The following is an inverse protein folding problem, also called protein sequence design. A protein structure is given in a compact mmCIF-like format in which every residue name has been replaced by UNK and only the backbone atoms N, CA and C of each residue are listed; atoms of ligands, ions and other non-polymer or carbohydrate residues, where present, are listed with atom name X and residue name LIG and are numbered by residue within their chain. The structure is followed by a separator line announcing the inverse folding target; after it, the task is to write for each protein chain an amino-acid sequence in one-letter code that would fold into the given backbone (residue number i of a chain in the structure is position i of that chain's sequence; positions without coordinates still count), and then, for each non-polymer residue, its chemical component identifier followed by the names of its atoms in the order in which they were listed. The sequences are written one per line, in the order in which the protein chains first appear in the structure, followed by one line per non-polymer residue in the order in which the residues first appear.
data_IF_723675115314
#
_entry.id   IF_723675115314
#
_cell.length_a   1.000
_cell.length_b   1.000
_cell.length_c   1.000
_cell.angle_alpha   90.00
_cell.angle_beta   90.00
_cell.angle_gamma   90.00
#
_symmetry.space_group_name_H-M   'P 1'
#
loop_
_entity.id
_entity.type
_entity.pdbx_description
1 polymer ?
#
# COMPACT_ATOMS: atom_id res chain seq x y z
N UNK A 1 53.10 3.41 8.97
CA UNK A 1 51.94 3.34 9.50
C UNK A 1 50.90 4.55 8.61
N UNK A 2 50.22 3.69 7.28
CA UNK A 2 49.50 4.50 6.18
C UNK A 2 48.22 4.54 6.89
N UNK A 3 48.16 6.07 6.43
CA UNK A 3 47.47 6.41 6.51
C UNK A 3 45.77 5.86 6.22
N UNK A 4 44.66 6.16 6.79
CA UNK A 4 43.38 5.40 6.72
C UNK A 4 42.62 6.03 5.40
N UNK A 5 43.43 7.35 5.13
CA UNK A 5 42.90 8.23 4.24
C UNK A 5 43.35 7.18 2.45
N UNK A 6 45.02 7.00 2.88
CA UNK A 6 45.26 6.19 1.64
C UNK A 6 44.80 4.72 1.64
N UNK A 7 43.92 4.07 2.16
CA UNK A 7 43.19 2.73 2.04
C UNK A 7 42.22 2.93 1.10
N UNK A 8 41.33 4.43 1.78
CA UNK A 8 39.81 4.24 0.87
C UNK A 8 40.47 5.12 -0.73
N UNK A 9 41.56 5.82 -0.93
CA UNK A 9 41.65 6.14 -2.07
C UNK A 9 42.03 4.99 -3.17
N UNK A 10 43.04 4.03 -2.42
CA UNK A 10 43.12 2.75 -3.47
C UNK A 10 41.64 1.96 -3.44
N UNK A 11 40.99 1.86 -2.66
CA UNK A 11 39.59 1.43 -2.87
C UNK A 11 38.51 1.80 -4.11
N UNK A 12 38.47 3.51 -4.08
CA UNK A 12 37.89 4.16 -4.77
C UNK A 12 38.41 3.59 -6.38
N UNK A 13 40.09 3.54 -6.90
CA UNK A 13 40.35 3.10 -7.65
C UNK A 13 40.48 1.93 -8.38
N UNK A 14 40.20 1.43 -7.61
CA UNK A 14 40.10 -0.41 -7.55
C UNK A 14 38.33 -0.55 -8.61
N UNK A 15 37.69 -0.11 -7.64
CA UNK A 15 36.12 0.57 -7.94
C UNK A 15 35.87 0.65 -9.40
N UNK A 16 36.50 2.23 -9.65
CA UNK A 16 36.70 2.73 -10.97
C UNK A 16 37.64 2.02 -12.07
N UNK A 17 38.60 1.36 -12.06
CA UNK A 17 38.85 -0.22 -12.97
C UNK A 17 38.12 -0.71 -13.42
N UNK A 18 36.90 -2.34 -12.39
CA UNK A 18 36.17 -2.71 -12.26
C UNK A 18 34.93 -2.15 -13.50
N UNK A 19 34.51 -1.03 -13.18
CA UNK A 19 33.47 -0.36 -13.95
C UNK A 19 33.34 -0.09 -15.17
N UNK A 20 34.49 -0.29 -15.80
CA UNK A 20 34.90 0.39 -17.30
C UNK A 20 34.14 1.91 -17.62
N UNK A 21 34.07 3.24 -16.58
CA UNK A 21 33.73 4.71 -16.49
C UNK A 21 34.87 5.00 -17.06
N UNK A 22 34.94 5.52 -18.31
CA UNK A 22 35.85 6.74 -18.90
C UNK A 22 34.99 7.54 -18.83
N UNK A 23 35.82 8.43 -18.34
CA UNK A 23 35.10 9.94 -18.24
C UNK A 23 35.67 10.63 -19.70
N UNK A 24 34.92 11.41 -20.16
CA UNK A 24 35.47 12.50 -20.89
C UNK A 24 34.67 13.36 -21.70
N UNK A 25 35.38 14.49 -21.50
CA UNK A 25 34.14 16.10 -21.83
C UNK A 25 34.22 16.01 -23.93
N UNK A 26 34.28 17.12 -23.92
CA UNK A 26 33.21 17.84 -24.33
C UNK A 26 32.46 18.57 -25.49
N UNK A 27 31.42 18.45 -25.86
CA UNK A 27 30.89 18.59 -27.38
C UNK A 27 30.79 20.12 -28.30
N UNK A 28 31.89 20.43 -28.86
CA UNK A 28 31.95 21.41 -29.82
C UNK A 28 30.91 21.39 -30.98
N UNK A 29 30.56 22.12 -31.39
CA UNK A 29 29.71 22.74 -32.30
C UNK A 29 29.85 22.36 -33.93
N UNK A 30 28.68 22.26 -34.60
CA UNK A 30 28.34 23.02 -35.92
C UNK A 30 27.81 21.97 -37.41
N UNK A 31 26.89 22.59 -37.70
CA UNK A 31 25.95 21.20 -38.81
C UNK A 31 26.62 21.59 -40.10
N UNK A 32 25.84 19.92 -40.62
CA UNK A 32 25.24 20.17 -42.18
C UNK A 32 24.92 19.34 -42.45
N UNK A 33 23.46 19.91 -43.19
CA UNK A 33 22.47 19.12 -43.78
C UNK A 33 23.10 18.23 -44.99
N UNK A 34 22.37 16.71 -45.27
CA UNK A 34 21.52 16.31 -46.32
C UNK A 34 20.80 15.11 -46.15
N UNK A 35 20.29 15.29 -47.37
CA UNK A 35 19.17 14.57 -47.88
C UNK A 35 18.41 13.08 -47.32
N UNK A 36 16.82 13.32 -47.58
CA UNK A 36 16.17 12.08 -47.89
C UNK A 36 16.37 11.07 -48.64
N UNK A 37 16.10 10.02 -48.55
CA UNK A 37 15.53 9.11 -49.35
C UNK A 37 14.58 7.55 -48.73
N UNK A 38 13.81 7.32 -49.04
CA UNK A 38 12.74 6.69 -48.32
C UNK A 38 12.89 5.22 -47.70
N UNK A 39 12.80 4.71 -46.63
CA UNK A 39 12.99 3.45 -46.70
C UNK A 39 11.38 2.99 -45.54
N UNK A 40 10.44 1.73 -45.80
CA UNK A 40 10.12 1.09 -45.57
C UNK A 40 9.38 0.89 -44.09
N UNK A 41 8.20 0.87 -43.88
CA UNK A 41 7.31 0.50 -42.29
C UNK A 41 7.87 -0.83 -41.66
N UNK A 42 8.56 -0.72 -40.82
CA UNK A 42 8.30 -2.25 -40.11
C UNK A 42 6.65 -1.99 -39.36
N UNK A 43 6.54 -3.64 -39.63
CA UNK A 43 4.95 -3.58 -38.41
C UNK A 43 5.13 -3.10 -37.26
N UNK A 44 4.20 -2.53 -36.71
CA UNK A 44 4.34 -2.41 -34.78
C UNK A 44 3.62 -3.45 -34.54
N UNK A 45 4.63 -4.61 -33.75
CA UNK A 45 3.79 -5.19 -33.12
C UNK A 45 2.73 -4.45 -31.83
N UNK A 46 1.81 -5.66 -31.88
CA UNK A 46 0.42 -5.41 -31.27
C UNK A 46 0.86 -4.79 -30.18
N UNK A 47 0.13 -3.39 -29.61
CA UNK A 47 0.62 -2.81 -28.23
C UNK A 47 -0.76 -4.02 -27.43
N UNK A 48 -0.31 -4.65 -26.05
CA UNK A 48 -0.80 -5.21 -25.53
C UNK A 48 -2.62 -4.37 -25.31
N UNK A 49 -3.48 -5.12 -25.63
CA UNK A 49 -4.99 -4.47 -25.56
C UNK A 49 -4.87 -4.05 -24.05
N UNK A 50 -5.24 -2.44 -23.64
CA UNK A 50 -5.49 -1.60 -22.51
C UNK A 50 -7.10 -2.39 -22.14
N UNK A 51 -6.83 -2.61 -20.80
CA UNK A 51 -7.81 -3.12 -19.80
C UNK A 51 -9.27 -2.25 -20.14
N UNK A 52 -10.42 -2.24 -20.40
CA UNK A 52 -11.32 -1.58 -20.13
C UNK A 52 -11.11 -0.09 -19.56
N UNK A 53 -10.32 1.02 -19.98
CA UNK A 53 -10.80 2.26 -19.27
C UNK A 53 -11.95 2.00 -17.98
N UNK A 54 -11.32 2.32 -16.97
CA UNK A 54 -12.25 2.03 -15.99
C UNK A 54 -13.13 3.32 -15.95
N UNK A 55 -14.88 2.77 -15.68
CA UNK A 55 -15.83 3.34 -15.82
C UNK A 55 -15.70 4.88 -14.55
N UNK A 56 -15.74 6.03 -14.94
CA UNK A 56 -15.71 7.07 -13.99
C UNK A 56 -16.59 7.11 -13.20
N UNK A 57 -17.98 6.61 -13.36
CA UNK A 57 -18.77 6.33 -12.67
C UNK A 57 -19.15 5.01 -11.32
N UNK A 58 -17.91 4.53 -11.35
CA UNK A 58 -17.62 3.71 -10.14
C UNK A 58 -17.82 4.08 -8.85
N UNK A 59 -18.30 3.53 -7.75
CA UNK A 59 -18.71 3.92 -6.26
C UNK A 59 -17.30 4.16 -5.80
N UNK A 60 -17.15 5.43 -5.09
CA UNK A 60 -15.75 5.60 -3.95
C UNK A 60 -15.02 4.96 -3.56
N UNK A 61 -15.85 3.19 -2.83
CA UNK A 61 -15.36 2.19 -2.52
C UNK A 61 -14.30 1.64 -3.41
N UNK A 62 -14.35 1.53 -4.62
CA UNK A 62 -13.59 0.94 -5.98
C UNK A 62 -12.20 1.82 -6.31
N UNK A 63 -12.30 3.49 -5.50
CA UNK A 63 -11.50 4.44 -5.57
C UNK A 63 -10.24 3.95 -4.57
N UNK A 64 -10.73 3.22 -3.48
CA UNK A 64 -9.26 2.75 -2.24
C UNK A 64 -8.99 1.54 -2.74
N UNK A 65 -7.53 1.40 -2.19
CA UNK A 65 -6.80 0.47 -2.91
C UNK A 65 -6.21 -0.04 -1.41
N UNK A 66 -7.12 -1.25 -1.16
CA UNK A 66 -7.21 -1.89 -0.10
C UNK A 66 -6.74 -3.15 -0.55
N UNK A 67 -5.60 -3.88 0.39
CA UNK A 67 -5.29 -4.80 0.11
C UNK A 67 -4.89 -5.63 1.25
N UNK A 68 -5.00 -7.15 1.11
CA UNK A 68 -4.58 -7.89 2.21
C UNK A 68 -2.68 -8.30 2.36
N UNK A 69 -2.53 -7.61 3.53
CA UNK A 69 -1.59 -7.22 4.63
C UNK A 69 -1.05 -8.48 5.24
N UNK A 70 0.18 -8.40 5.58
CA UNK A 70 0.89 -9.41 6.91
C UNK A 70 1.60 -8.86 7.19
N UNK A 71 1.47 -8.30 8.80
CA UNK A 71 2.88 -7.73 9.98
C UNK A 71 3.53 -8.51 9.71
N UNK A 72 5.06 -8.09 9.78
CA UNK A 72 6.24 -8.89 9.53
C UNK A 72 6.86 -8.56 10.78
N UNK A 73 6.40 -7.54 11.06
CA UNK A 73 7.47 -7.46 12.36
C UNK A 73 6.30 -6.08 13.13
N UNK A 74 6.38 -5.95 14.97
CA UNK A 74 5.56 -5.39 15.31
C UNK A 74 6.57 -4.62 16.45
N UNK A 75 6.51 -3.62 16.98
CA UNK A 75 7.38 -3.31 18.11
C UNK A 75 6.33 -2.11 18.63
N UNK A 76 6.14 -1.42 19.63
CA UNK A 76 5.91 -0.50 20.22
C UNK A 76 6.55 1.01 20.30
N UNK A 77 5.76 1.76 20.04
CA UNK A 77 6.36 3.14 19.38
C UNK A 77 7.37 3.82 20.71
N UNK A 78 8.32 4.06 20.52
CA UNK A 78 9.18 4.50 21.56
C UNK A 78 8.92 6.07 22.65
N UNK A 79 7.78 6.69 21.81
CA UNK A 79 7.56 8.05 22.54
C UNK A 79 5.92 8.16 22.69
N UNK A 80 5.09 6.86 22.60
CA UNK A 80 4.11 7.20 22.43
C UNK A 80 3.00 5.99 22.51
N UNK A 81 2.67 5.73 23.80
CA UNK A 81 2.02 4.87 24.78
C UNK A 81 0.92 3.28 23.95
N UNK A 82 0.22 4.88 22.80
CA UNK A 82 -1.03 4.07 22.52
C UNK A 82 -0.48 3.33 20.96
N UNK A 83 0.67 3.41 20.41
CA UNK A 83 0.65 3.40 19.15
C UNK A 83 1.76 2.21 19.08
N UNK A 84 1.65 1.02 18.07
CA UNK A 84 2.27 -0.29 17.76
C UNK A 84 3.14 0.79 16.34
N UNK A 85 4.56 0.54 15.73
CA UNK A 85 4.86 0.51 14.53
C UNK A 85 5.12 -0.90 14.11
N UNK A 86 4.34 -1.04 12.41
CA UNK A 86 4.77 -2.12 12.01
C UNK A 86 5.52 -2.62 10.63
N UNK A 87 6.12 -3.20 10.34
CA UNK A 87 6.66 -3.34 8.97
C UNK A 87 5.17 -4.30 8.24
N UNK A 88 4.52 -4.43 7.41
CA UNK A 88 3.65 -4.97 7.01
C UNK A 88 3.30 -5.31 5.51
N UNK A 89 4.21 -6.63 5.09
CA UNK A 89 4.24 -7.16 4.08
C UNK A 89 2.11 -7.01 2.96
N UNK A 90 2.74 -6.07 1.69
CA UNK A 90 1.37 -6.06 1.39
C UNK A 90 1.86 -6.00 -0.38
N UNK A 91 2.76 -7.50 -0.99
CA UNK A 91 2.96 -7.51 -1.58
C UNK A 91 3.46 -6.78 -2.75
N UNK A 92 4.50 -5.81 -2.14
CA UNK A 92 5.41 -4.79 -2.78
C UNK A 92 6.72 -5.08 -2.55
N UNK A 93 7.76 -4.31 -3.45
CA UNK A 93 9.30 -4.55 -3.18
C UNK A 93 9.93 -4.53 -1.86
N UNK A 94 9.06 -3.91 -0.93
CA UNK A 94 9.14 -3.66 0.66
C UNK A 94 8.24 -3.70 1.73
N UNK A 95 8.10 -4.42 2.61
CA UNK A 95 7.00 -4.04 3.79
C UNK A 95 7.04 -2.29 4.05
N UNK A 96 5.62 -2.11 4.10
CA UNK A 96 4.99 -0.74 4.53
C UNK A 96 5.25 -0.60 5.80
N UNK A 97 5.71 0.61 6.13
CA UNK A 97 5.73 1.26 7.85
C UNK A 97 4.48 1.89 8.14
N UNK A 98 3.78 0.91 9.06
CA UNK A 98 2.70 1.52 9.32
C UNK A 98 2.44 2.04 10.95
N UNK A 99 1.82 2.78 11.46
CA UNK A 99 1.56 2.96 12.65
C UNK A 99 0.43 3.01 13.32
N UNK A 100 -0.21 2.21 14.41
CA UNK A 100 -1.70 1.76 14.56
C UNK A 100 -1.72 2.10 15.99
N UNK A 101 -3.07 2.64 16.40
CA UNK A 101 -3.67 3.02 17.67
C UNK A 101 -3.88 1.30 18.53
N UNK A 102 -3.36 0.66 18.34
CA UNK A 102 -3.69 -1.12 18.64
C UNK A 102 -3.58 -1.26 20.11
N UNK A 103 -2.38 -0.99 20.83
CA UNK A 103 -1.84 -0.96 21.85
C UNK A 103 -2.37 -1.50 22.94
N UNK A 104 -3.91 -0.32 22.93
CA UNK A 104 -5.41 -1.18 24.22
C UNK A 104 -5.76 -2.22 23.74
N UNK A 105 -5.95 -2.89 22.52
CA UNK A 105 -6.84 -3.73 22.09
C UNK A 105 -5.93 -5.02 21.47
N UNK A 106 -4.92 -5.20 21.15
CA UNK A 106 -4.34 -6.78 21.13
C UNK A 106 -2.89 -6.20 21.55
N UNK A 107 -1.81 -7.39 22.16
CA UNK A 107 -1.16 -8.06 22.78
C UNK A 107 0.09 -8.15 21.62
N UNK A 108 1.24 -8.06 21.95
CA UNK A 108 2.20 -7.37 20.62
C UNK A 108 2.22 -9.11 20.08
N UNK A 109 2.30 -10.38 20.88
CA UNK A 109 2.21 -11.45 20.04
C UNK A 109 0.96 -11.68 19.37
N UNK A 110 -0.31 -10.95 19.40
CA UNK A 110 -1.19 -11.38 18.83
C UNK A 110 -1.05 -10.23 17.28
N UNK A 111 -0.34 -9.19 17.26
CA UNK A 111 -0.13 -8.30 16.16
C UNK A 111 1.13 -9.18 15.26
N UNK A 112 1.87 -9.92 15.59
CA UNK A 112 2.96 -10.68 15.17
C UNK A 112 2.51 -11.52 14.30
N UNK A 113 2.58 -11.74 12.81
CA UNK A 113 2.24 -12.27 11.85
C UNK A 113 0.58 -12.44 11.62
N UNK A 114 -0.20 -11.82 11.96
CA UNK A 114 -1.12 -11.35 11.83
C UNK A 114 -1.56 -10.98 10.42
N UNK A 115 -2.70 -11.52 9.66
CA UNK A 115 -3.31 -10.82 8.14
C UNK A 115 -4.23 -10.42 8.48
N UNK A 116 -4.23 -8.84 7.79
CA UNK A 116 -5.11 -7.77 7.96
C UNK A 116 -5.39 -7.30 6.32
N UNK A 117 -6.39 -6.11 6.32
CA UNK A 117 -6.08 -5.09 5.63
C UNK A 117 -5.30 -4.28 5.78
N UNK A 118 -5.02 -4.10 4.54
CA UNK A 118 -4.09 -2.36 4.82
C UNK A 118 -5.06 -1.28 3.80
N UNK A 119 -5.10 -0.04 3.75
CA UNK A 119 -5.57 0.93 3.00
C UNK A 119 -4.21 1.57 2.61
N UNK A 120 -3.77 1.05 1.19
CA UNK A 120 -2.25 1.64 0.61
C UNK A 120 -2.24 3.06 -0.07
N UNK A 121 -3.52 3.46 -1.03
CA UNK A 121 -3.57 4.84 -1.19
C UNK A 121 -3.73 5.69 -0.29
N UNK A 122 -3.41 6.03 0.63
CA UNK A 122 -3.87 7.55 1.48
C UNK A 122 -2.60 8.13 1.64
N UNK A 123 -2.47 9.20 1.16
CA UNK A 123 -1.48 9.93 1.76
C UNK A 123 -0.19 9.42 3.44
N UNK A 124 1.10 9.65 3.27
CA UNK A 124 1.62 9.28 4.00
C UNK A 124 1.49 10.42 5.27
N UNK A 125 1.07 9.69 6.73
CA UNK A 125 0.76 11.02 7.90
C UNK A 125 2.27 9.95 8.91
N UNK A 126 2.87 11.44 9.41
CA UNK A 126 3.58 11.30 10.35
C UNK A 126 2.44 11.63 12.02
N UNK A 127 2.82 10.10 12.43
CA UNK A 127 1.80 9.34 14.24
C UNK A 127 3.47 9.99 14.95
N UNK A 128 3.16 10.82 15.92
CA UNK A 128 4.67 11.14 17.06
C UNK A 128 5.75 10.57 16.42
N UNK A 129 6.12 11.47 15.11
CA UNK A 129 7.32 11.09 14.62
C UNK A 129 7.83 9.98 13.44
N UNK A 130 6.82 9.13 13.99
CA UNK A 130 6.57 7.96 12.82
C UNK A 130 6.00 7.93 11.28
N UNK A 131 6.76 7.93 10.63
CA UNK A 131 6.04 8.25 8.88
C UNK A 131 5.38 6.99 8.45
N UNK A 132 3.61 6.92 8.40
CA UNK A 132 3.20 5.98 8.33
C UNK A 132 2.56 5.76 6.87
N UNK A 133 2.75 5.07 6.30
CA UNK A 133 2.03 4.64 5.02
C UNK A 133 1.08 3.80 4.37
N UNK A 134 0.08 3.97 5.58
CA UNK A 134 -0.76 3.39 4.92
C UNK A 134 -1.78 3.21 6.48
N UNK A 135 -3.12 2.19 6.59
CA UNK A 135 -3.98 2.31 7.22
C UNK A 135 -4.33 0.84 7.45
N UNK A 136 -4.61 -0.16 8.72
CA UNK A 136 -4.72 -1.30 9.07
C UNK A 136 -6.36 -1.10 8.98
N UNK A 137 -7.02 -1.79 8.61
CA UNK A 137 -8.84 -1.70 8.65
C UNK A 137 -8.92 -2.62 9.87
N UNK A 138 -10.17 -2.05 10.75
CA UNK A 138 -10.80 -2.82 11.60
C UNK A 138 -12.03 -2.21 12.34
N UNK A 139 -12.69 -3.55 12.28
CA UNK A 139 -14.12 -3.17 12.80
C UNK A 139 -14.09 -2.91 14.35
N UNK A 140 -15.06 -2.07 14.91
CA UNK A 140 -14.91 -1.19 16.10
C UNK A 140 -16.42 -1.02 16.17
N UNK A 141 -16.97 -1.43 17.54
CA UNK A 141 -18.40 -1.59 17.87
C UNK A 141 -18.30 -1.15 19.79
N UNK A 142 -19.23 -0.07 20.12
CA UNK A 142 -19.00 0.82 21.73
C UNK A 142 -19.83 -0.56 22.27
N UNK A 143 -18.95 -0.47 23.04
CA UNK A 143 -19.51 -0.85 24.48
C UNK A 143 -20.00 0.03 25.63
N UNK A 144 -20.48 -0.98 26.21
CA UNK A 144 -21.61 -0.53 27.39
C UNK A 144 -20.80 0.53 28.31
N UNK A 145 -19.98 0.36 28.30
CA UNK A 145 -18.44 0.81 29.43
C UNK A 145 -17.90 2.04 28.75
N UNK A 146 -18.30 2.69 27.88
CA UNK A 146 -17.76 3.54 26.74
C UNK A 146 -16.90 3.50 26.08
N UNK A 147 -16.31 1.98 26.44
CA UNK A 147 -14.70 2.20 25.41
C UNK A 147 -15.43 1.23 24.08
N UNK A 148 -14.71 0.41 23.52
CA UNK A 148 -14.94 -0.08 22.16
C UNK A 148 -14.36 -1.22 21.84
N UNK A 149 -14.44 -2.37 21.52
CA UNK A 149 -14.20 -3.36 20.95
C UNK A 149 -13.95 -3.47 19.43
N UNK A 150 -12.39 -3.04 19.31
CA UNK A 150 -11.70 -3.12 18.22
C UNK A 150 -11.02 -4.73 17.60
N UNK A 151 -11.26 -4.75 16.69
CA UNK A 151 -11.13 -6.25 15.81
C UNK A 151 -10.50 -6.26 14.46
N UNK A 152 -9.56 -6.86 14.24
CA UNK A 152 -9.06 -6.91 12.54
C UNK A 152 -10.16 -7.34 11.57
N UNK A 153 -10.21 -6.47 10.63
CA UNK A 153 -10.84 -7.08 9.42
C UNK A 153 -9.85 -8.34 8.49
N UNK A 154 -10.09 -9.17 8.56
CA UNK A 154 -9.27 -10.88 8.24
C UNK A 154 -9.49 -11.12 7.22
N UNK A 155 -8.66 -11.41 6.24
CA UNK A 155 -8.65 -12.23 4.91
C UNK A 155 -8.74 -13.59 4.84
N UNK A 156 -9.64 -14.53 4.60
CA UNK A 156 -9.66 -15.77 4.50
C UNK A 156 -8.43 -16.61 4.20
N UNK A 157 -8.00 -17.45 4.58
CA UNK A 157 -6.98 -18.31 4.84
C UNK A 157 -6.37 -18.53 3.69
N UNK A 158 -6.99 -18.78 2.37
CA UNK A 158 -6.44 -19.03 1.00
C UNK A 158 -6.40 -17.34 0.13
N UNK A 159 -6.44 -16.81 0.95
CA UNK A 159 -5.90 -15.40 -0.10
C UNK A 159 -4.41 -14.98 0.02
N UNK A 160 -4.15 -14.15 -1.08
CA UNK A 160 -3.06 -13.89 -1.01
C UNK A 160 -2.40 -12.89 -0.41
N UNK A 161 -1.04 -12.11 -0.04
CA UNK A 161 -0.56 -11.36 0.96
C UNK A 161 -0.44 -10.08 -0.55
N UNK A 162 -0.52 -8.66 -1.11
CA UNK A 162 -0.24 -8.07 -1.69
C UNK A 162 -2.07 -8.33 -2.39
N UNK A 163 -3.07 -8.92 -2.44
CA UNK A 163 -4.18 -8.83 -3.16
C UNK A 163 -5.52 -8.05 -2.61
N UNK A 164 -5.68 -7.59 -3.62
CA UNK A 164 -6.16 -6.06 -3.39
C UNK A 164 -7.89 -6.84 -3.82
N UNK A 165 -8.74 -5.67 -2.83
CA UNK A 165 -9.91 -6.21 -2.13
C UNK A 165 -10.89 -6.02 -3.23
N UNK A 166 -12.17 -6.64 -3.92
CA UNK A 166 -12.87 -6.79 -5.03
C UNK A 166 -14.36 -6.56 -4.46
N UNK A 167 -15.17 -5.92 -5.29
CA UNK A 167 -16.64 -6.12 -4.98
C UNK A 167 -17.03 -6.64 -5.95
N UNK A 168 -17.92 -7.42 -5.63
CA UNK A 168 -18.83 -8.02 -6.96
C UNK A 168 -19.39 -7.39 -7.42
N UNK A 169 -19.52 -6.94 -8.94
CA UNK A 169 -19.95 -6.38 -10.01
C UNK A 169 -19.42 -5.07 -9.93
N UNK A 170 -18.35 -4.50 -9.40
CA UNK A 170 -17.51 -2.90 -9.56
C UNK A 170 -16.53 -3.33 -9.89
N UNK A 171 -16.23 -2.45 -10.70
CA UNK A 171 -15.12 -2.41 -11.56
C UNK A 171 -13.70 -1.41 -11.91
N UNK A 172 -14.06 -0.46 -10.51
CA UNK A 172 -13.18 0.92 -10.26
C UNK A 172 -11.56 0.75 -9.97
N UNK A 173 -10.71 1.48 -10.32
CA UNK A 173 -9.58 1.72 -10.24
C UNK A 173 -9.28 2.39 -8.75
N UNK A 174 -8.00 2.47 -8.37
CA UNK A 174 -7.58 3.08 -7.02
C UNK A 174 -7.48 4.52 -7.36
N UNK A 175 -7.85 5.43 -6.59
CA UNK A 175 -7.03 6.92 -6.87
C UNK A 175 -5.76 6.96 -6.26
N UNK A 176 -4.91 7.41 -6.71
CA UNK A 176 -3.83 8.43 -5.89
C UNK A 176 -3.78 9.16 -4.97
N UNK A 177 -3.15 9.20 -4.36
CA UNK A 177 -2.97 9.48 -2.66
C UNK A 177 -3.58 10.85 -2.70
N UNK A 178 -3.32 11.89 -3.41
CA UNK A 178 -3.93 13.34 -3.50
C UNK A 178 -5.41 12.58 -4.12
N UNK A 179 -5.71 12.30 -4.83
CA UNK A 179 -7.13 12.14 -4.65
C UNK A 179 -8.21 11.85 -4.19
N UNK A 180 -7.89 11.03 -3.34
CA UNK A 180 -7.92 9.82 -1.88
C UNK A 180 -8.53 11.47 -1.35
N UNK A 181 -7.36 12.19 -1.00
CA UNK A 181 -7.45 12.91 -0.06
C UNK A 181 -8.53 13.97 -0.35
N UNK A 182 -8.18 14.87 -1.65
CA UNK A 182 -9.00 15.71 -2.12
C UNK A 182 -10.77 15.34 -2.27
N UNK A 183 -10.85 14.31 -2.44
CA UNK A 183 -11.78 13.68 -2.62
C UNK A 183 -13.00 13.44 -1.55
N UNK A 184 -12.18 13.27 -0.19
CA UNK A 184 -12.52 12.84 0.49
C UNK A 184 -12.80 11.80 0.80
N UNK A 185 -12.43 10.94 -0.12
CA UNK A 185 -12.74 9.71 -0.49
C UNK A 185 -13.38 8.64 1.30
N UNK A 186 -12.78 8.75 2.10
CA UNK A 186 -13.39 8.12 3.49
C UNK A 186 -14.52 8.70 3.66
N UNK A 187 -14.30 10.20 3.43
CA UNK A 187 -15.51 10.63 4.30
C UNK A 187 -16.58 10.65 3.83
N UNK A 188 -16.89 10.41 2.13
CA UNK A 188 -17.82 9.94 1.55
C UNK A 188 -18.06 8.58 1.67
N UNK A 189 -17.47 7.81 1.88
CA UNK A 189 -18.06 6.38 2.25
C UNK A 189 -18.41 5.99 3.80
N UNK A 190 -18.43 7.32 4.79
CA UNK A 190 -18.80 7.33 6.37
C UNK A 190 -18.82 6.35 6.76
N UNK A 191 -19.91 5.97 7.59
CA UNK A 191 -20.17 5.23 8.48
C UNK A 191 -21.03 3.32 7.46
N UNK A 192 -20.78 3.80 6.09
CA UNK A 192 -21.35 2.59 5.32
C UNK A 192 -20.48 1.38 5.41
N UNK A 193 -19.31 1.80 5.94
CA UNK A 193 -17.85 0.43 6.05
C UNK A 193 -18.53 -0.22 6.98
N UNK A 194 -18.96 -1.60 6.98
CA UNK A 194 -19.26 -2.05 8.69
C UNK A 194 -19.30 -3.74 8.17
N UNK A 195 -19.20 -4.15 9.80
CA UNK A 195 -19.73 -5.76 9.59
C UNK A 195 -21.01 -5.81 9.33
N UNK A 196 -21.47 -7.15 9.12
CA UNK A 196 -22.78 -7.68 8.85
C UNK A 196 -23.09 -8.08 10.67
N UNK A 197 -23.79 -9.01 10.54
CA UNK A 197 -24.73 -9.60 11.90
C UNK A 197 -23.20 -10.73 11.46
N UNK A 198 -23.10 -11.51 10.92
CA UNK A 198 -22.35 -12.72 10.85
C UNK A 198 -20.26 -12.15 10.92
N UNK A 199 -20.75 -10.93 10.87
CA UNK A 199 -19.26 -10.26 11.29
C UNK A 199 -18.44 -9.93 9.60
N UNK A 200 -18.88 -10.25 8.56
CA UNK A 200 -18.15 -10.17 7.05
C UNK A 200 -18.37 -8.33 7.04
N UNK A 201 -17.03 -8.15 6.38
CA UNK A 201 -17.18 -7.23 5.92
C UNK A 201 -17.79 -6.37 5.07
N UNK A 202 -18.40 -5.66 4.82
CA UNK A 202 -19.39 -4.69 3.92
C UNK A 202 -19.42 -3.38 3.90
N UNK A 203 -19.21 -2.87 2.40
CA UNK A 203 -19.51 -1.79 2.27
C UNK A 203 -21.35 -1.05 1.47
N UNK A 204 -22.26 -1.02 2.08
CA UNK A 204 -23.44 -1.33 1.49
C UNK A 204 -24.56 -3.05 1.64
N UNK A 205 -24.47 -3.03 0.46
CA UNK A 205 -24.68 -4.85 -0.08
C UNK A 205 -23.11 -5.18 -0.27
N UNK A 206 -22.10 -4.50 -0.46
CA UNK A 206 -20.79 -5.15 -1.16
C UNK A 206 -20.03 -5.67 -0.75
N UNK A 207 -19.41 -7.13 -0.61
CA UNK A 207 -18.76 -7.76 0.39
C UNK A 207 -17.35 -7.50 -0.19
N UNK A 208 -16.48 -7.16 1.35
CA UNK A 208 -15.03 -7.09 0.84
C UNK A 208 -14.30 -8.45 0.41
N UNK A 209 -14.01 -8.83 -1.02
CA UNK A 209 -13.68 -10.05 -1.42
C UNK A 209 -12.46 -10.17 -1.77
N UNK A 210 -12.09 -11.39 -1.05
CA UNK A 210 -10.70 -11.89 -2.03
C UNK A 210 -11.15 -13.35 -2.99
N UNK A 211 -9.85 -13.71 -4.22
CA UNK A 211 -10.46 -14.84 -4.60
C UNK A 211 -10.47 -15.88 -4.09
N UNK A 212 -10.20 -16.26 -2.80
CA UNK A 212 -10.59 -17.49 -1.17
C UNK A 212 -11.59 -16.76 -0.96
N UNK A 213 -12.86 -16.17 -0.92
CA UNK A 213 -13.68 -15.88 -0.15
C UNK A 213 -14.09 -14.16 0.67
N UNK A 214 -14.78 -14.04 1.35
CA UNK A 214 -15.18 -12.78 2.14
C UNK A 214 -13.99 -12.64 3.29
N UNK A 215 -13.77 -11.18 3.54
CA UNK A 215 -13.24 -10.66 4.41
C UNK A 215 -13.89 -10.76 6.04
N UNK A 216 -13.69 -11.17 6.29
CA UNK A 216 -14.67 -10.94 8.05
C UNK A 216 -13.85 -10.08 9.25
N UNK A 217 -14.66 -10.03 10.21
CA UNK A 217 -13.85 -9.49 11.87
C UNK A 217 -14.66 -10.31 13.20
N UNK A 218 -14.26 -10.37 14.22
CA UNK A 218 -15.35 -11.29 15.44
C UNK A 218 -15.63 -10.14 15.90
N UNK A 219 -16.57 -9.12 15.01
CA UNK A 219 -17.08 -7.74 16.09
C UNK A 219 -18.96 -7.68 14.96
N UNK A 220 -19.87 -8.22 15.10
CA UNK A 220 -21.27 -8.05 14.40
C UNK A 220 -21.41 -6.74 14.06
N UNK A 221 -22.07 -5.76 13.01
CA UNK A 221 -22.52 -4.62 13.28
C UNK A 221 -21.49 -3.57 13.44
N UNK A 222 -19.81 -3.58 13.34
CA UNK A 222 -19.22 -3.16 13.70
C UNK A 222 -18.95 -2.12 12.65
N UNK A 223 -18.65 -0.43 13.23
CA UNK A 223 -17.86 0.27 12.25
C UNK A 223 -16.68 0.09 11.10
N UNK A 224 -16.15 -0.10 10.21
CA UNK A 224 -14.65 -0.61 9.69
C UNK A 224 -14.15 1.16 9.47
N UNK A 225 -13.01 1.21 10.12
CA UNK A 225 -12.42 1.87 10.26
C UNK A 225 -10.34 1.58 10.13
#
# INVERSE_FOLDING_TARGET
MSSAAEQIQSLISAVESDLGIEANAPVGQQAQKQQQKPKAKKPKAPKPTKAPAADPNQPEITKLDIRVGRIVKVWKHETADKLYCEEIDVGEDAPRQIASGLVHHYALEQMQDARVLVLCNLKPRNLVGFRSHGMVMCAAVPLEDGKEKVAFVTPPEGAKVGERITFEGLTGEPFSPAQVEKKKVLMVLGDEMKTDADGVAKWKEHVFSTSAGPCTAPVSNGLIR
#
